data_IF_709211838539
#
_entry.id   IF_709211838539
#
_cell.length_a   1.000
_cell.length_b   1.000
_cell.length_c   1.000
_cell.angle_alpha   90.00
_cell.angle_beta   90.00
_cell.angle_gamma   90.00
#
_symmetry.space_group_name_H-M   'P 1'
#
loop_
_entity.id
_entity.type
_entity.pdbx_description
1 polymer ?
#
# COMPACT_ATOMS: atom_id res chain seq x y z
N UNK A 1 6.56 10.77 22.80
CA UNK A 1 6.99 10.30 21.31
C UNK A 1 6.00 8.92 21.35
N UNK A 2 5.61 9.02 19.84
CA UNK A 2 4.45 7.49 19.69
C UNK A 2 5.67 6.28 19.77
N UNK A 3 5.24 5.30 20.43
CA UNK A 3 5.62 3.53 20.04
C UNK A 3 5.86 3.65 18.55
N UNK A 4 7.19 2.81 18.39
CA UNK A 4 7.44 2.06 16.99
C UNK A 4 6.45 1.21 16.54
N UNK A 5 6.22 1.71 15.25
CA UNK A 5 5.49 0.92 14.64
C UNK A 5 5.56 0.21 13.20
N UNK A 6 5.90 -1.06 13.24
CA UNK A 6 5.90 -2.01 11.74
C UNK A 6 4.74 -1.91 11.25
N UNK A 7 4.81 -1.46 10.08
CA UNK A 7 3.28 -1.72 9.38
C UNK A 7 3.72 -2.28 8.24
N UNK A 8 4.85 -3.14 8.23
CA UNK A 8 5.11 -3.92 7.38
C UNK A 8 6.12 -5.07 7.43
N UNK A 9 4.79 -6.44 8.15
CA UNK A 9 5.93 -7.13 8.59
C UNK A 9 4.50 -8.10 8.47
N UNK A 10 5.37 -9.27 7.91
CA UNK A 10 4.62 -10.35 7.77
C UNK A 10 5.37 -11.66 9.26
N UNK A 11 6.52 -11.14 9.91
CA UNK A 11 6.75 -12.02 10.73
C UNK A 11 7.30 -11.11 11.96
N UNK A 12 5.95 -10.87 12.97
CA UNK A 12 5.94 -10.40 14.15
C UNK A 12 7.75 -10.68 14.94
N UNK A 13 8.05 -9.45 15.32
CA UNK A 13 9.41 -9.86 15.81
C UNK A 13 9.33 -9.20 17.36
N UNK A 14 7.63 -8.90 17.80
CA UNK A 14 8.04 -8.18 19.47
C UNK A 14 8.13 -7.35 20.03
N UNK A 15 8.45 -6.29 18.92
CA UNK A 15 8.93 -4.63 18.68
C UNK A 15 8.11 -4.18 18.86
N UNK A 16 7.78 -3.15 19.69
CA UNK A 16 6.93 -1.89 19.32
C UNK A 16 5.23 -2.99 19.07
N UNK A 17 4.42 -1.76 17.75
CA UNK A 17 3.37 -2.40 17.52
C UNK A 17 3.23 -2.97 16.03
N UNK A 18 2.87 -4.02 16.00
CA UNK A 18 3.10 -4.61 14.82
C UNK A 18 2.13 -4.99 14.06
N UNK A 19 1.98 -4.44 12.33
CA UNK A 19 0.59 -4.93 12.05
C UNK A 19 0.82 -6.71 11.14
N UNK A 20 -0.11 -7.20 10.82
CA UNK A 20 -0.36 -8.31 10.31
C UNK A 20 -0.73 -7.89 8.76
N UNK A 21 0.11 -8.05 8.10
CA UNK A 21 -0.08 -7.68 6.37
C UNK A 21 -0.52 -8.45 5.68
N UNK A 22 -1.31 -8.52 4.44
CA UNK A 22 -1.30 -9.67 3.61
C UNK A 22 -1.81 -8.87 2.24
N UNK A 23 -0.71 -9.09 1.07
CA UNK A 23 -1.01 -8.51 -0.36
C UNK A 23 -0.34 -9.09 -1.39
N UNK A 24 -0.68 -8.44 -2.45
CA UNK A 24 0.07 -8.74 -3.61
C UNK A 24 1.42 -7.20 -3.76
N UNK A 25 2.63 -7.56 -3.66
CA UNK A 25 3.09 -6.41 -4.27
C UNK A 25 3.07 -5.95 -5.78
N UNK A 26 3.48 -5.22 -5.56
CA UNK A 26 3.31 -4.63 -7.33
C UNK A 26 4.53 -5.19 -8.26
N UNK A 27 5.54 -5.51 -7.73
CA UNK A 27 6.61 -6.59 -8.38
C UNK A 27 6.02 -8.21 -8.52
N UNK A 28 5.38 -8.37 -7.99
CA UNK A 28 4.38 -10.01 -7.61
C UNK A 28 3.40 -9.81 -8.38
N UNK A 29 3.04 -8.75 -9.16
CA UNK A 29 1.79 -8.76 -10.22
C UNK A 29 1.20 -9.97 -10.77
N UNK A 30 2.56 -9.97 -11.58
CA UNK A 30 2.08 -10.96 -12.32
C UNK A 30 2.63 -12.79 -12.15
N UNK A 31 2.86 -12.74 -11.04
CA UNK A 31 3.85 -14.23 -10.31
C UNK A 31 2.00 -14.82 -9.55
N UNK A 32 1.62 -13.55 -8.83
CA UNK A 32 0.74 -13.98 -7.49
C UNK A 32 -0.77 -13.70 -8.12
N UNK A 33 -1.65 -14.81 -7.95
CA UNK A 33 -2.72 -15.63 -8.03
C UNK A 33 -3.79 -14.40 -7.37
N UNK A 34 -4.38 -13.15 -7.88
CA UNK A 34 -5.39 -12.46 -6.95
C UNK A 34 -6.52 -13.25 -6.47
N UNK A 35 -6.82 -14.33 -7.35
CA UNK A 35 -8.02 -15.40 -6.58
C UNK A 35 -7.45 -15.63 -5.35
N UNK A 36 -6.35 -15.90 -5.03
CA UNK A 36 -5.78 -16.54 -3.50
C UNK A 36 -6.48 -15.60 -2.24
N UNK A 37 -6.14 -14.50 -2.83
CA UNK A 37 -6.64 -12.98 -1.61
C UNK A 37 -8.00 -13.43 -1.42
N UNK A 38 -9.09 -13.89 -1.26
CA UNK A 38 -10.49 -14.13 -0.79
C UNK A 38 -9.71 -15.28 0.33
N UNK A 39 -8.67 -15.86 0.46
CA UNK A 39 -8.40 -16.70 1.57
C UNK A 39 -7.53 -16.32 2.57
N UNK A 40 -7.76 -14.83 2.77
CA UNK A 40 -7.07 -13.88 3.88
C UNK A 40 -7.41 -14.76 5.04
N UNK A 41 -6.08 -14.91 6.18
CA UNK A 41 -6.53 -15.51 7.71
C UNK A 41 -7.03 -13.72 8.29
N UNK A 42 -7.93 -14.59 9.14
CA UNK A 42 -9.07 -13.69 9.81
C UNK A 42 -8.15 -12.74 10.67
N UNK A 43 -6.69 -12.87 11.03
CA UNK A 43 -6.12 -12.27 11.82
C UNK A 43 -5.27 -10.93 10.99
N UNK A 44 -5.54 -11.01 9.72
CA UNK A 44 -4.60 -9.52 8.47
C UNK A 44 -5.20 -8.56 9.29
N UNK A 45 -4.48 -7.47 9.25
CA UNK A 45 -4.88 -6.14 10.01
C UNK A 45 -4.71 -5.29 9.17
N UNK A 46 -4.80 -5.64 7.87
CA UNK A 46 -4.12 -4.46 6.43
C UNK A 46 -4.20 -4.92 5.64
N UNK A 47 -4.59 -4.86 5.00
CA UNK A 47 -3.66 -4.95 3.05
C UNK A 47 -2.53 -4.67 2.49
N UNK A 48 -1.72 -4.88 2.21
CA UNK A 48 -0.11 -4.61 1.68
C UNK A 48 0.82 -5.85 2.17
N UNK A 49 1.52 -5.07 1.20
CA UNK A 49 2.00 -4.13 0.50
C UNK A 49 1.26 -3.93 -1.02
N UNK A 50 0.34 -2.94 -1.25
CA UNK A 50 -0.18 -3.24 -2.70
C UNK A 50 0.10 -1.90 -3.20
N UNK A 51 -0.23 -1.95 -4.63
CA UNK A 51 -0.18 -0.40 -5.50
C UNK A 51 0.50 -0.43 -6.45
N UNK A 52 1.24 0.52 -6.87
CA UNK A 52 2.11 0.44 -8.56
C UNK A 52 3.79 1.04 -8.42
N UNK A 53 4.34 0.30 -8.78
CA UNK A 53 5.85 0.53 -9.08
C UNK A 53 5.85 0.98 -11.04
N UNK A 54 5.90 1.91 -11.45
CA UNK A 54 6.20 2.23 -12.74
C UNK A 54 7.59 2.08 -13.05
N UNK A 55 8.43 1.99 -12.05
CA UNK A 55 9.80 2.08 -12.55
C UNK A 55 10.66 0.50 -12.66
N UNK A 56 9.79 -0.60 -12.21
CA UNK A 56 9.99 -1.48 -11.93
C UNK A 56 8.67 -2.74 -11.57
N UNK A 57 9.17 -4.14 -11.64
CA UNK A 57 8.28 -4.99 -11.62
C UNK A 57 7.38 -5.35 -12.88
N UNK A 58 5.64 -6.01 -12.31
CA UNK A 58 5.27 -6.93 -13.68
C UNK A 58 4.60 -5.54 -14.62
N UNK A 59 4.18 -5.76 -15.67
CA UNK A 59 3.34 -4.90 -16.59
C UNK A 59 2.16 -4.01 -15.53
N UNK A 60 2.57 -2.62 -16.41
CA UNK A 60 1.04 -1.60 -15.60
C UNK A 60 0.17 -2.48 -15.55
N UNK A 61 -0.24 -2.83 -16.28
CA UNK A 61 -2.14 -3.09 -16.68
C UNK A 61 -2.36 -4.94 -15.45
N UNK A 62 -1.09 -5.48 -15.31
CA UNK A 62 -1.53 -6.55 -14.23
C UNK A 62 -0.97 -5.96 -12.50
N UNK A 63 -0.19 -4.93 -12.70
CA UNK A 63 0.09 -3.99 -11.29
C UNK A 63 -1.44 -3.65 -11.24
N UNK A 64 -2.24 -3.06 -11.99
CA UNK A 64 -3.30 -2.15 -11.53
C UNK A 64 -4.72 -3.00 -11.50
N UNK A 65 -4.56 -3.98 -12.36
CA UNK A 65 -5.47 -5.33 -11.93
C UNK A 65 -5.59 -5.99 -10.29
N UNK A 66 -4.61 -6.28 -9.85
CA UNK A 66 -4.03 -6.58 -8.86
C UNK A 66 -4.39 -5.46 -7.60
N UNK A 67 -3.82 -4.54 -7.69
CA UNK A 67 -4.17 -2.77 -7.12
C UNK A 67 -5.88 -3.10 -6.71
N UNK A 68 -6.79 -2.83 -8.00
CA UNK A 68 -8.07 -2.70 -7.58
C UNK A 68 -8.92 -3.55 -7.54
N UNK A 69 -8.22 -5.07 -7.21
CA UNK A 69 -9.05 -6.36 -6.28
C UNK A 69 -8.46 -6.00 -4.98
N UNK A 70 -7.13 -5.54 -4.62
CA UNK A 70 -6.62 -5.25 -3.13
C UNK A 70 -7.51 -4.07 -2.51
N UNK A 71 -7.63 -3.44 -3.37
CA UNK A 71 -8.83 -2.02 -3.17
C UNK A 71 -10.37 -2.58 -2.41
N UNK A 72 -10.91 -3.39 -3.64
CA UNK A 72 -11.61 -3.66 -3.48
C UNK A 72 -12.12 -4.80 -2.31
N UNK A 73 -11.11 -5.51 -2.05
CA UNK A 73 -10.82 -6.00 -1.07
C UNK A 73 -10.31 -5.64 0.58
N UNK A 74 -9.54 -4.40 0.78
CA UNK A 74 -9.88 -4.08 1.88
C UNK A 74 -10.99 -2.77 2.05
N UNK A 75 -11.74 -2.33 1.04
CA UNK A 75 -13.13 -1.94 1.31
C UNK A 75 -14.10 -2.95 2.19
N UNK A 76 -14.04 -3.83 1.23
CA UNK A 76 -15.19 -4.73 2.07
C UNK A 76 -14.93 -5.43 3.06
N UNK A 77 -13.43 -5.60 3.54
CA UNK A 77 -13.54 -6.26 4.93
C UNK A 77 -13.22 -4.70 6.04
N UNK A 78 -13.20 -4.10 5.37
CA UNK A 78 -12.97 -2.75 6.11
C UNK A 78 -11.65 -2.43 7.07
N UNK A 79 -10.59 -2.80 6.14
CA UNK A 79 -8.75 -3.23 6.75
C UNK A 79 -8.16 -1.50 5.85
N UNK A 80 -7.22 -1.45 6.70
CA UNK A 80 -6.35 -0.27 5.89
C UNK A 80 -5.47 -0.73 4.82
N UNK A 81 -5.02 0.23 3.89
CA UNK A 81 -4.28 -0.26 2.61
C UNK A 81 -3.04 0.23 3.27
N UNK A 82 -1.53 -0.57 2.96
CA UNK A 82 -0.44 0.04 2.87
C UNK A 82 0.33 -0.05 1.52
N UNK A 83 0.41 1.33 1.31
CA UNK A 83 0.87 1.41 -0.26
C UNK A 83 2.40 1.34 -0.33
N UNK A 84 2.86 0.72 -1.30
CA UNK A 84 3.43 1.15 -2.13
C UNK A 84 3.61 2.04 -4.12
N UNK A 85 4.28 2.83 -4.10
CA UNK A 85 4.27 3.57 -4.51
C UNK A 85 5.42 4.11 -5.24
N UNK A 86 5.46 4.13 -6.53
CA UNK A 86 6.97 4.46 -6.89
C UNK A 86 6.62 5.04 -9.08
N UNK A 87 7.00 6.20 -8.63
CA UNK A 87 6.69 7.02 -10.37
C UNK A 87 5.16 6.77 -10.50
N UNK A 88 4.45 6.86 -9.93
CA UNK A 88 2.50 6.06 -10.20
C UNK A 88 2.14 6.87 -9.06
N UNK A 89 2.41 7.91 -8.68
CA UNK A 89 1.24 8.94 -7.75
C UNK A 89 0.14 9.40 -8.43
N UNK A 90 -0.33 10.16 -9.49
CA UNK A 90 -1.56 9.96 -9.97
C UNK A 90 -2.32 8.91 -10.02
N UNK A 91 -1.97 8.02 -11.00
CA UNK A 91 -2.90 6.38 -11.00
C UNK A 91 -3.43 5.97 -9.65
N UNK A 92 -2.30 6.45 -8.51
CA UNK A 92 -2.43 5.60 -7.24
C UNK A 92 -3.61 6.30 -6.55
N UNK A 93 -3.42 7.84 -6.90
CA UNK A 93 -4.74 8.49 -6.19
C UNK A 93 -5.80 8.60 -6.92
N UNK A 94 -6.33 8.12 -8.08
CA UNK A 94 -7.13 8.12 -8.84
C UNK A 94 -7.61 7.13 -8.44
N UNK A 95 -7.52 6.15 -8.11
CA UNK A 95 -7.97 4.50 -7.64
C UNK A 95 -8.14 4.29 -6.24
N UNK A 96 -7.45 5.15 -5.61
CA UNK A 96 -7.92 5.51 -4.02
C UNK A 96 -9.51 6.38 -3.94
N UNK A 97 -9.23 7.03 -4.94
CA UNK A 97 -10.90 7.99 -4.66
C UNK A 97 -11.68 7.36 -5.33
N UNK A 98 -11.55 6.43 -6.44
CA UNK A 98 -12.72 5.25 -6.98
C UNK A 98 -13.02 4.19 -6.44
N UNK A 99 -12.42 3.61 -5.08
CA UNK A 99 -12.29 2.77 -4.19
C UNK A 99 -11.92 2.86 -2.80
N UNK A 100 -12.19 3.91 -2.32
CA UNK A 100 -11.90 4.58 -1.12
C UNK A 100 -11.97 3.29 0.16
N UNK A 101 -10.89 2.97 0.60
CA UNK A 101 -10.55 2.13 1.54
C UNK A 101 -10.48 3.18 3.14
N UNK A 102 -10.81 2.24 4.23
CA UNK A 102 -10.85 2.56 5.56
C UNK A 102 -10.11 3.37 5.73
N UNK A 103 -8.69 3.44 5.71
CA UNK A 103 -7.87 4.19 5.48
C UNK A 103 -6.06 3.94 4.60
N UNK A 104 -5.33 4.60 4.68
CA UNK A 104 -4.21 4.22 3.69
C UNK A 104 -3.26 5.07 4.05
N UNK A 105 -2.04 4.13 4.18
CA UNK A 105 -0.53 4.01 4.61
C UNK A 105 0.01 3.90 3.46
N UNK A 106 0.87 5.33 3.11
CA UNK A 106 2.21 5.25 2.07
C UNK A 106 3.24 4.67 2.58
N UNK A 107 3.67 3.63 2.76
CA UNK A 107 4.94 3.14 3.29
C UNK A 107 6.06 3.15 2.83
N UNK A 108 6.91 4.05 3.29
CA UNK A 108 8.20 4.61 2.26
C UNK A 108 7.98 5.51 1.59
N UNK A 109 7.18 6.57 1.78
CA UNK A 109 6.91 7.61 1.13
C UNK A 109 7.80 7.94 -0.02
N UNK A 110 7.59 7.91 -1.40
CA UNK A 110 8.62 8.69 -2.32
C UNK A 110 8.08 9.53 -3.43
N UNK A 111 8.43 10.80 -3.39
CA UNK A 111 7.72 12.05 -4.33
C UNK A 111 8.23 13.36 -3.76
N UNK A 112 7.56 14.32 -4.06
CA UNK A 112 7.87 15.40 -3.63
C UNK A 112 7.06 15.86 -2.46
N UNK A 113 7.32 16.83 -2.18
CA UNK A 113 6.80 17.72 -0.87
C UNK A 113 4.85 17.76 -1.50
N UNK A 114 4.54 18.42 -2.75
CA UNK A 114 3.56 18.91 -3.25
C UNK A 114 2.60 17.78 -3.03
N UNK A 115 2.79 16.28 -3.55
CA UNK A 115 2.99 15.34 -3.90
C UNK A 115 2.35 14.97 -2.08
N UNK A 116 3.50 14.70 -1.78
CA UNK A 116 3.27 14.99 0.21
C UNK A 116 1.90 15.55 1.05
N UNK A 117 1.99 16.63 0.50
CA UNK A 117 0.95 17.49 0.93
C UNK A 117 -0.77 17.01 0.31
N UNK A 118 -0.91 17.10 -0.82
CA UNK A 118 -1.80 16.29 -1.62
C UNK A 118 -2.50 15.10 -0.93
N UNK A 119 -1.57 14.38 -0.71
CA UNK A 119 -1.91 12.68 0.51
C UNK A 119 -2.36 13.00 1.79
N UNK A 120 -1.62 14.04 2.41
CA UNK A 120 -2.07 14.21 3.90
C UNK A 120 -3.84 15.45 3.46
N UNK A 121 -3.88 15.93 2.30
CA UNK A 121 -5.01 16.76 2.91
C UNK A 121 -5.87 15.91 2.13
N UNK A 122 -6.19 14.36 1.56
CA UNK A 122 -7.44 13.66 1.21
C UNK A 122 -7.04 12.46 3.00
N UNK A 123 -6.20 13.13 3.83
CA UNK A 123 -6.36 12.10 4.94
C UNK A 123 -5.54 10.48 5.31
N UNK A 124 -4.52 11.01 4.30
CA UNK A 124 -3.98 9.62 4.18
C UNK A 124 -2.27 9.59 5.12
N UNK A 125 -2.18 8.63 5.23
CA UNK A 125 -0.87 8.81 6.40
C UNK A 125 0.06 8.78 5.55
N UNK A 126 1.37 9.19 5.87
CA UNK A 126 2.53 8.90 5.31
C UNK A 126 3.71 8.26 5.78
N UNK A 127 4.26 7.00 5.50
CA UNK A 127 5.46 6.89 6.58
C UNK A 127 6.74 7.21 5.70
N UNK A 128 8.26 7.77 6.45
CA UNK A 128 9.26 8.51 5.79
C UNK A 128 10.38 7.62 6.14
N UNK A 129 11.08 7.61 4.59
CA UNK A 129 12.60 6.74 4.60
C UNK A 129 13.69 7.90 4.15
N UNK A 130 14.91 7.17 3.96
CA UNK A 130 15.89 8.03 3.64
C UNK A 130 15.71 8.67 1.93
N UNK A 131 15.04 7.85 1.70
CA UNK A 131 14.75 8.22 0.19
C UNK A 131 13.16 9.03 -0.19
N UNK A 132 13.05 9.83 0.76
CA UNK A 132 11.58 10.08 0.50
C UNK A 132 11.02 11.72 0.05
N UNK A 133 12.39 12.22 -0.63
CA UNK A 133 12.22 13.07 -1.40
C UNK A 133 13.13 13.35 -2.62
N UNK A 134 13.31 11.90 -2.60
CA UNK A 134 14.20 11.84 -3.63
C UNK A 134 13.95 12.05 -4.98
N UNK A 135 14.55 12.63 -5.85
CA UNK A 135 14.35 12.59 -7.27
C UNK A 135 13.61 11.22 -7.90
N UNK A 136 12.76 11.37 -8.46
CA UNK A 136 12.59 9.72 -9.09
C UNK A 136 13.15 9.42 -10.31
#
# INVERSE_FOLDING_TARGET
MLPYVNIHTHRPTGRGIELRTAGIHPWDADKEDIAALGTLPADVQAIGETGLDYARGAGRQQQLAAFRAQLALARDRQLPVVLHCVRAFEPVMLELAAREPRAVIFHGFIGSPEQARRALEKGYYLSFGVRTFSSP
#
